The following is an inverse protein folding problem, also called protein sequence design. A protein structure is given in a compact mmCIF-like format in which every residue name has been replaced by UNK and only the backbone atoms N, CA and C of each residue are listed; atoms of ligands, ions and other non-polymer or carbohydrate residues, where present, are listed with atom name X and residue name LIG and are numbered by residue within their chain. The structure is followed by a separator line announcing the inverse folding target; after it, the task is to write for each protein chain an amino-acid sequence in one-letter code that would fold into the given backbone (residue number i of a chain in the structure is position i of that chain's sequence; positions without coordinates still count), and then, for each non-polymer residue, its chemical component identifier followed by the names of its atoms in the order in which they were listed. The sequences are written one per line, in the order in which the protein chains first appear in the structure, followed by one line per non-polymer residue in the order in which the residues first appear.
data_IF_138402016349
#
_entry.id   IF_138402016349
#
_cell.length_a   1.000
_cell.length_b   1.000
_cell.length_c   1.000
_cell.angle_alpha   90.00
_cell.angle_beta   90.00
_cell.angle_gamma   90.00
#
_symmetry.space_group_name_H-M   'P 1'
#
loop_
_entity.id
_entity.type
_entity.pdbx_description
1 polymer ?
#
# COMPACT_ATOMS: atom_id res chain seq x y z
N UNK A 1 -17.75 -42.18 -23.80
CA UNK A 1 -18.13 -41.12 -23.24
C UNK A 1 -18.89 -40.72 -21.74
N UNK A 2 -17.94 -40.40 -21.18
CA UNK A 2 -17.88 -38.22 -21.09
C UNK A 2 -16.37 -38.10 -21.12
N UNK A 3 -15.89 -37.12 -21.56
CA UNK A 3 -14.59 -36.82 -21.70
C UNK A 3 -14.76 -35.75 -20.84
N UNK A 4 -13.47 -35.78 -19.41
CA UNK A 4 -13.03 -34.36 -19.16
C UNK A 4 -13.58 -33.60 -18.61
N UNK A 5 -13.20 -33.23 -17.00
CA UNK A 5 -13.41 -31.82 -16.40
C UNK A 5 -11.89 -31.59 -16.01
N UNK A 6 -11.43 -30.97 -16.89
CA UNK A 6 -9.93 -30.64 -16.45
C UNK A 6 -10.35 -29.21 -15.47
N UNK A 7 -10.39 -29.81 -14.37
CA UNK A 7 -9.95 -28.54 -13.28
C UNK A 7 -8.90 -27.67 -13.77
N UNK A 8 -9.63 -26.91 -14.05
CA UNK A 8 -8.89 -25.66 -14.96
C UNK A 8 -8.42 -24.61 -13.77
N UNK A 9 -7.44 -24.69 -13.17
CA UNK A 9 -6.79 -23.95 -11.80
C UNK A 9 -7.31 -22.49 -12.27
N UNK A 10 -8.13 -22.19 -11.65
CA UNK A 10 -8.62 -20.39 -11.53
C UNK A 10 -7.60 -19.89 -11.51
N UNK A 11 -7.57 -18.98 -12.08
CA UNK A 11 -6.55 -17.42 -12.06
C UNK A 11 -6.86 -17.01 -10.46
N UNK A 12 -5.11 -17.24 -9.69
CA UNK A 12 -5.82 -16.68 -8.29
C UNK A 12 -5.87 -14.88 -8.53
N UNK A 13 -6.92 -14.47 -7.44
CA UNK A 13 -7.37 -13.28 -7.35
C UNK A 13 -6.83 -12.41 -5.93
N UNK A 14 -6.10 -11.20 -6.21
CA UNK A 14 -5.64 -10.76 -5.14
C UNK A 14 -6.77 -9.48 -4.71
N UNK A 15 -6.71 -9.38 -3.42
CA UNK A 15 -6.93 -8.29 -2.85
C UNK A 15 -6.44 -7.36 -2.19
N UNK A 16 -5.61 -6.05 -3.21
CA UNK A 16 -4.51 -5.88 -2.31
C UNK A 16 -4.17 -4.54 -1.85
N UNK A 17 -3.84 -3.91 -0.88
CA UNK A 17 -3.70 -2.47 -0.19
C UNK A 17 -2.39 -2.20 -0.06
N UNK A 18 -2.08 -1.10 -1.00
CA UNK A 18 -1.05 0.26 -0.91
C UNK A 18 -0.85 1.31 0.11
N UNK A 19 -0.21 1.76 1.11
CA UNK A 19 -0.20 2.89 1.97
C UNK A 19 -0.49 3.93 0.97
N UNK A 20 0.17 4.23 -0.09
CA UNK A 20 -0.22 5.53 -1.11
C UNK A 20 0.22 4.95 -2.31
N UNK A 21 -0.11 6.02 -3.37
CA UNK A 21 0.59 6.09 -4.68
C UNK A 21 1.77 5.97 -5.47
N UNK A 22 2.87 6.08 -4.40
CA UNK A 22 4.38 5.97 -5.07
C UNK A 22 4.96 4.77 -4.13
N UNK A 23 4.07 4.19 -3.57
CA UNK A 23 3.91 2.58 -3.22
C UNK A 23 3.21 1.72 -4.58
N UNK A 24 2.49 2.06 -5.17
CA UNK A 24 1.55 1.55 -6.52
C UNK A 24 2.69 1.38 -7.53
N UNK A 25 3.01 3.12 -7.83
CA UNK A 25 3.58 3.46 -8.89
C UNK A 25 5.44 2.83 -9.31
N UNK A 26 5.67 2.80 -7.44
CA UNK A 26 7.07 2.41 -7.79
C UNK A 26 7.05 0.83 -7.48
N UNK A 27 6.13 0.24 -7.81
CA UNK A 27 5.32 -1.27 -7.74
C UNK A 27 6.54 -1.98 -9.10
N UNK A 28 7.96 -1.67 -9.08
CA UNK A 28 8.55 -2.63 -9.20
C UNK A 28 9.45 -3.11 -7.93
N UNK A 29 8.41 -3.76 -6.88
CA UNK A 29 8.78 -4.47 -6.01
C UNK A 29 7.44 -5.88 -5.86
N UNK A 30 7.99 -5.98 -4.85
CA UNK A 30 7.27 -7.11 -4.08
C UNK A 30 5.37 -7.02 -4.24
N UNK A 31 4.89 -5.83 -4.48
CA UNK A 31 3.55 -6.14 -4.65
C UNK A 31 3.08 -6.02 -5.96
N UNK A 32 4.43 -6.25 -7.16
CA UNK A 32 3.85 -6.34 -8.57
C UNK A 32 4.26 -7.82 -8.68
N UNK A 33 5.26 -8.41 -8.21
CA UNK A 33 5.74 -9.95 -8.04
C UNK A 33 4.41 -10.79 -7.92
N UNK A 34 3.60 -9.90 -6.55
CA UNK A 34 2.70 -10.76 -6.15
C UNK A 34 1.58 -10.59 -7.51
N UNK A 35 1.32 -9.64 -7.63
CA UNK A 35 0.18 -9.16 -8.92
C UNK A 35 0.15 -9.78 -9.94
N UNK A 36 1.73 -9.94 -10.63
CA UNK A 36 2.13 -10.64 -11.40
C UNK A 36 1.81 -12.45 -11.43
N UNK A 37 2.28 -12.49 -10.34
CA UNK A 37 1.90 -13.99 -10.08
C UNK A 37 0.47 -14.57 -9.85
N UNK A 38 -0.34 -13.60 -10.21
CA UNK A 38 -1.59 -13.75 -9.80
C UNK A 38 -2.71 -13.65 -11.42
N UNK A 39 -3.86 -13.94 -11.64
CA UNK A 39 -4.20 -13.59 -13.20
C UNK A 39 -4.95 -12.30 -13.01
N UNK A 40 -5.40 -12.20 -11.40
CA UNK A 40 -6.13 -10.67 -11.61
C UNK A 40 -6.06 -9.86 -10.21
N UNK A 41 -5.74 -8.73 -10.12
CA UNK A 41 -5.79 -7.95 -9.03
C UNK A 41 -6.40 -6.81 -9.05
N UNK A 42 -7.05 -6.51 -7.88
CA UNK A 42 -7.24 -5.31 -6.87
C UNK A 42 -6.60 -4.61 -6.48
N UNK A 43 -6.29 -3.24 -6.61
CA UNK A 43 -5.03 -2.69 -5.71
C UNK A 43 -5.79 -1.52 -5.22
N UNK A 44 -5.90 -1.35 -3.97
CA UNK A 44 -6.72 -0.46 -3.59
C UNK A 44 -5.37 0.54 -3.04
N UNK A 45 -5.66 1.85 -3.22
CA UNK A 45 -4.46 2.53 -2.89
C UNK A 45 -5.44 3.93 -1.93
N UNK A 46 -4.68 3.99 -0.69
CA UNK A 46 -5.09 4.47 0.52
C UNK A 46 -5.32 5.77 0.57
N UNK A 47 -4.18 6.38 0.67
CA UNK A 47 -3.85 7.83 0.78
C UNK A 47 -3.09 8.57 -0.91
N UNK A 48 -3.41 10.07 -1.14
CA UNK A 48 -2.49 10.35 -2.37
C UNK A 48 -1.12 11.06 -1.58
N UNK A 49 -0.39 10.82 -2.42
CA UNK A 49 1.07 11.93 -1.80
C UNK A 49 1.14 13.14 -2.36
N UNK A 50 1.47 14.40 -1.62
CA UNK A 50 2.28 13.77 -0.09
C UNK A 50 0.83 13.98 0.53
N UNK A 51 0.91 13.48 2.02
CA UNK A 51 -0.32 13.43 2.88
C UNK A 51 0.13 15.15 3.24
N UNK A 52 -1.72 15.52 3.33
CA UNK A 52 -1.39 16.66 4.59
C UNK A 52 -1.52 16.36 5.72
N UNK A 53 -1.79 17.44 6.69
CA UNK A 53 -1.82 17.43 8.46
C UNK A 53 -2.69 15.92 8.74
N UNK A 54 -2.14 15.96 9.96
CA UNK A 54 -3.41 15.28 10.67
C UNK A 54 -4.84 15.79 10.67
N UNK A 55 -5.87 14.83 10.11
CA UNK A 55 -7.35 14.86 10.41
C UNK A 55 -7.55 15.50 11.18
N UNK A 56 -8.09 16.80 10.95
CA UNK A 56 -9.55 17.63 12.06
C UNK A 56 -10.88 17.58 11.12
N UNK A 57 -11.46 16.81 11.39
CA UNK A 57 -12.48 16.62 10.83
C UNK A 57 -13.35 17.90 10.74
N UNK A 58 -13.77 18.76 10.12
CA UNK A 58 -14.38 19.85 9.70
C UNK A 58 -15.72 19.34 8.44
N UNK A 59 -16.51 20.58 9.39
CA UNK A 59 -18.02 20.34 8.44
C UNK A 59 -17.63 20.35 6.95
N UNK A 60 -16.80 21.35 5.89
CA UNK A 60 -16.37 21.49 4.69
C UNK A 60 -16.11 20.30 4.37
N UNK A 61 -15.06 19.16 4.75
CA UNK A 61 -15.11 17.83 4.52
C UNK A 61 -16.65 17.01 3.71
N UNK A 62 -17.34 16.96 4.04
CA UNK A 62 -18.67 17.02 3.52
C UNK A 62 -19.08 16.91 1.98
N UNK A 63 -18.58 18.37 1.49
CA UNK A 63 -19.14 18.85 0.26
C UNK A 63 -18.59 18.88 -0.90
N UNK A 64 -17.13 18.07 -0.64
CA UNK A 64 -16.46 18.13 -1.83
C UNK A 64 -16.42 17.17 -2.84
N UNK A 65 -17.36 17.08 -3.65
CA UNK A 65 -17.50 16.15 -5.31
C UNK A 65 -17.18 16.45 -5.96
N UNK A 66 -16.01 15.97 -6.27
CA UNK A 66 -15.47 16.07 -7.68
C UNK A 66 -15.63 16.83 -8.59
N UNK A 67 -15.70 18.04 -8.97
CA UNK A 67 -15.33 19.02 -10.21
C UNK A 67 -14.77 17.75 -11.01
N UNK A 68 -15.31 18.07 -12.58
CA UNK A 68 -14.25 17.36 -13.62
C UNK A 68 -13.09 18.08 -13.65
N UNK A 69 -12.43 17.46 -13.66
CA UNK A 69 -10.77 18.17 -13.63
C UNK A 69 -10.10 17.29 -14.50
N UNK A 70 -9.65 17.96 -16.04
CA UNK A 70 -9.33 17.79 -17.04
C UNK A 70 -8.10 16.96 -17.40
N UNK A 71 -8.53 16.32 -18.18
CA UNK A 71 -7.17 15.08 -19.06
C UNK A 71 -5.87 15.92 -19.22
N UNK A 72 -4.96 15.53 -18.40
CA UNK A 72 -3.02 15.90 -18.83
C UNK A 72 -2.67 14.69 -19.57
N UNK A 73 -2.53 14.86 -20.30
CA UNK A 73 -2.02 13.54 -21.20
C UNK A 73 -0.12 13.81 -20.64
N UNK A 74 0.60 12.67 -20.42
CA UNK A 74 1.80 13.21 -20.52
C UNK A 74 2.33 12.17 -21.38
N UNK A 75 3.70 12.84 -22.00
CA UNK A 75 4.91 12.49 -22.98
C UNK A 75 5.41 10.90 -22.62
N UNK A 76 5.86 10.40 -23.84
CA UNK A 76 6.19 9.10 -24.02
C UNK A 76 7.73 9.09 -23.39
N UNK A 77 8.10 9.07 -21.94
CA UNK A 77 9.44 8.14 -22.14
C UNK A 77 9.58 6.69 -22.39
N UNK A 78 10.57 6.29 -23.07
CA UNK A 78 10.51 5.14 -23.27
C UNK A 78 11.54 4.29 -22.53
N UNK A 79 10.91 3.58 -21.25
CA UNK A 79 12.15 2.74 -20.23
C UNK A 79 11.58 1.15 -21.11
N UNK A 80 12.79 0.98 -20.48
CA UNK A 80 13.39 -0.75 -20.80
C UNK A 80 12.24 -1.17 -20.51
N UNK A 81 11.60 -2.27 -21.25
CA UNK A 81 10.69 -3.33 -20.73
C UNK A 81 11.13 -4.47 -20.32
N UNK A 82 11.55 -4.48 -18.65
CA UNK A 82 11.56 -5.89 -17.94
C UNK A 82 10.35 -6.46 -18.55
N UNK A 83 10.31 -8.12 -18.43
CA UNK A 83 8.64 -8.24 -18.93
C UNK A 83 7.99 -8.25 -17.47
N UNK A 84 6.65 -7.41 -17.72
CA UNK A 84 6.05 -7.55 -16.62
C UNK A 84 4.78 -8.74 -16.38
N UNK A 85 4.86 -8.89 -15.26
CA UNK A 85 4.08 -10.40 -15.32
C UNK A 85 2.79 -9.73 -15.73
N UNK A 86 1.43 -10.92 -16.43
CA UNK A 86 0.81 -10.39 -17.51
C UNK A 86 -0.65 -10.81 -16.68
N UNK A 87 -0.64 -10.14 -15.26
CA UNK A 87 -1.52 -9.83 -14.47
C UNK A 87 -2.23 -8.99 -14.63
N UNK A 88 -4.04 -8.85 -15.21
CA UNK A 88 -4.72 -7.51 -14.74
C UNK A 88 -4.47 -7.29 -13.68
N UNK A 89 -3.95 -5.82 -13.30
CA UNK A 89 -3.95 -5.42 -12.50
C UNK A 89 -5.26 -3.87 -12.58
N UNK A 90 -5.79 -3.90 -11.54
CA UNK A 90 -7.14 -2.72 -11.67
C UNK A 90 -7.07 -1.86 -10.41
N UNK A 91 -7.03 -0.44 -10.26
CA UNK A 91 -6.60 0.73 -9.42
C UNK A 91 -7.47 1.16 -9.21
N UNK A 92 -7.67 1.39 -7.23
CA UNK A 92 -8.28 1.95 -7.02
C UNK A 92 -8.06 2.52 -5.97
N UNK A 93 -8.56 3.87 -5.61
CA UNK A 93 -8.46 5.12 -4.76
C UNK A 93 -9.59 5.21 -3.57
N UNK A 94 -8.94 4.83 -2.43
CA UNK A 94 -9.50 5.74 -1.38
C UNK A 94 -9.69 7.13 -1.35
N UNK A 95 -8.27 7.84 -1.54
CA UNK A 95 -8.29 9.32 -1.92
C UNK A 95 -7.50 10.07 -0.54
N UNK A 96 -7.63 9.22 0.38
CA UNK A 96 -7.56 10.12 1.66
C UNK A 96 -6.11 11.33 1.56
N UNK A 97 -6.56 12.52 1.93
CA UNK A 97 -5.73 13.40 1.86
C UNK A 97 -4.84 13.86 2.78
N UNK A 98 -4.59 13.01 4.10
CA UNK A 98 -4.53 12.85 5.36
C UNK A 98 -3.78 11.59 5.26
N UNK A 99 -2.96 12.01 6.72
CA UNK A 99 -2.33 11.22 7.20
C UNK A 99 -2.99 9.62 7.66
N UNK A 100 -3.10 8.16 7.59
CA UNK A 100 -4.30 7.25 8.13
C UNK A 100 -4.22 7.25 9.95
N UNK A 101 -5.67 7.23 9.73
CA UNK A 101 -6.11 7.39 11.34
C UNK A 101 -6.74 6.00 12.05
N UNK A 102 -6.60 5.86 13.59
CA UNK A 102 -7.84 4.79 13.74
C UNK A 102 -9.36 5.19 12.99
N UNK A 103 -9.75 6.20 13.14
CA UNK A 103 -11.09 6.43 12.70
C UNK A 103 -11.59 6.46 11.74
N UNK A 104 -10.25 5.74 10.75
CA UNK A 104 -10.65 5.45 8.94
C UNK A 104 -10.25 3.80 9.03
N UNK A 105 -10.38 3.56 9.97
CA UNK A 105 -10.25 1.91 9.70
C UNK A 105 -11.98 1.55 8.81
N UNK A 106 -13.00 2.05 9.32
CA UNK A 106 -14.20 1.89 8.87
C UNK A 106 -14.49 1.73 7.95
N UNK A 107 -13.76 2.84 6.91
CA UNK A 107 -13.84 3.74 5.28
C UNK A 107 -12.92 2.41 4.67
N UNK A 108 -11.96 1.96 5.52
CA UNK A 108 -10.68 0.48 4.84
C UNK A 108 -11.71 -0.06 4.59
N UNK A 109 -12.61 -0.67 6.07
CA UNK A 109 -13.10 -1.84 5.65
C UNK A 109 -14.33 -2.17 5.09
N UNK A 110 -15.16 -1.03 4.70
CA UNK A 110 -15.94 -0.82 3.61
C UNK A 110 -15.14 -0.86 2.32
N UNK A 111 -14.92 0.04 2.25
CA UNK A 111 -13.80 -0.23 0.32
C UNK A 111 -13.10 -1.29 0.06
N UNK A 112 -12.73 -2.07 1.39
CA UNK A 112 -12.02 -3.52 0.62
C UNK A 112 -13.16 -4.60 0.68
N UNK A 113 -14.22 -4.68 1.92
CA UNK A 113 -15.84 -5.47 1.72
C UNK A 113 -16.13 -4.96 0.16
N UNK A 114 -16.14 -4.09 -0.49
CA UNK A 114 -16.21 -3.51 -2.09
C UNK A 114 -16.01 -4.35 -3.06
N UNK A 115 -14.50 -4.02 -2.61
CA UNK A 115 -13.69 -4.86 -3.34
C UNK A 115 -13.62 -6.17 -3.65
N UNK A 116 -13.77 -6.88 -2.30
CA UNK A 116 -13.94 -8.36 -2.42
C UNK A 116 -14.72 -8.84 -2.76
N UNK A 117 -16.03 -8.02 -2.74
CA UNK A 117 -17.57 -8.41 -3.17
C UNK A 117 -18.36 -9.41 -2.47
N UNK A 118 -19.17 -9.95 -2.74
CA UNK A 118 -20.15 -10.66 -2.53
C UNK A 118 -19.46 -12.54 -2.56
N UNK A 119 -19.44 -13.27 -1.84
CA UNK A 119 -19.28 -14.53 -1.85
C UNK A 119 -17.71 -15.01 -3.17
N UNK A 120 -16.37 -14.42 -2.68
CA UNK A 120 -15.67 -14.52 -2.73
C UNK A 120 -15.30 -15.62 -3.64
N UNK A 121 -14.57 -16.24 -4.47
CA UNK A 121 -14.13 -16.99 -5.07
C UNK A 121 -12.99 -17.92 -3.59
N UNK A 122 -12.59 -19.23 -4.23
CA UNK A 122 -11.95 -20.04 -2.87
C UNK A 122 -10.31 -19.99 -3.38
N UNK A 123 -9.97 -19.22 -4.38
CA UNK A 123 -8.87 -18.71 -4.82
C UNK A 123 -8.48 -16.78 -4.64
N UNK A 124 -9.48 -16.32 -3.97
CA UNK A 124 -9.00 -15.01 -3.32
C UNK A 124 -8.33 -14.96 -2.49
N UNK A 125 -7.46 -13.65 -2.30
CA UNK A 125 -6.26 -13.70 -1.43
C UNK A 125 -6.55 -11.80 -1.07
N UNK A 126 -6.30 -11.99 0.41
CA UNK A 126 -6.28 -9.93 0.93
C UNK A 126 -4.50 -10.24 1.11
N UNK A 127 -4.12 -8.84 0.63
CA UNK A 127 -2.55 -8.57 0.41
C UNK A 127 -2.05 -7.44 1.19
N UNK A 128 -1.96 -7.73 2.51
CA UNK A 128 -1.41 -6.42 3.41
C UNK A 128 0.29 -5.98 3.68
N UNK A 129 0.27 -4.97 4.11
CA UNK A 129 1.02 -4.66 4.41
C UNK A 129 1.90 -5.52 5.43
N UNK A 130 3.52 -5.80 5.93
CA UNK A 130 3.82 -6.73 6.67
C UNK A 130 4.17 -5.69 7.85
N UNK A 131 4.23 -5.79 9.09
CA UNK A 131 4.72 -4.96 9.91
C UNK A 131 6.18 -4.27 9.77
N UNK A 132 6.71 -2.93 9.72
CA UNK A 132 7.50 -2.36 9.82
C UNK A 132 8.82 -2.23 10.64
N UNK A 133 9.78 -3.17 10.91
CA UNK A 133 10.67 -2.91 11.85
C UNK A 133 10.27 -3.12 13.24
N UNK A 134 11.19 -2.75 14.48
CA UNK A 134 10.82 -2.61 15.41
C UNK A 134 9.81 -2.12 16.50
N UNK A 135 9.52 -0.40 15.59
CA UNK A 135 8.41 0.37 16.01
C UNK A 135 7.88 0.24 14.50
N UNK A 136 6.42 0.17 15.36
CA UNK A 136 5.01 0.05 14.76
C UNK A 136 4.65 1.16 13.88
N UNK A 137 4.81 1.12 12.66
CA UNK A 137 4.04 2.40 12.07
C UNK A 137 2.46 1.98 12.15
N UNK A 138 1.60 3.33 12.76
CA UNK A 138 0.43 3.31 13.12
C UNK A 138 -0.53 3.15 11.83
N UNK A 139 -0.32 4.00 10.77
CA UNK A 139 -0.77 3.59 9.17
C UNK A 139 -0.66 2.44 8.81
N UNK A 140 0.32 1.98 9.02
CA UNK A 140 0.10 0.02 8.49
C UNK A 140 -0.43 -0.68 9.54
N UNK A 141 -0.31 -0.44 10.51
CA UNK A 141 -1.62 -0.88 11.90
C UNK A 141 -2.73 -0.67 11.69
N UNK A 142 -3.47 -0.52 11.13
CA UNK A 142 -4.61 0.33 10.58
C UNK A 142 -5.31 -0.42 9.57
N UNK A 143 -4.09 -0.04 8.28
CA UNK A 143 -4.36 -1.06 7.42
C UNK A 143 -4.60 -2.48 7.64
N UNK A 144 -3.70 -2.90 8.41
CA UNK A 144 -3.47 -4.78 8.67
C UNK A 144 -4.66 -5.02 9.77
N UNK A 145 -5.50 -4.12 10.27
CA UNK A 145 -6.37 -4.19 11.00
C UNK A 145 -7.91 -4.82 10.13
N UNK A 146 -7.92 -3.86 9.23
CA UNK A 146 -8.79 -3.37 8.31
C UNK A 146 -8.82 -4.60 7.48
N UNK A 147 -7.73 -5.26 7.02
CA UNK A 147 -7.74 -6.32 6.04
C UNK A 147 -7.77 -7.26 6.87
N UNK A 148 -7.57 -7.60 8.18
CA UNK A 148 -7.45 -8.89 9.02
C UNK A 148 -9.46 -8.79 9.11
N UNK A 149 -9.73 -7.75 9.45
CA UNK A 149 -11.11 -7.60 10.02
C UNK A 149 -12.28 -8.20 8.60
N UNK A 150 -11.92 -8.07 7.26
CA UNK A 150 -12.58 -7.95 6.06
C UNK A 150 -11.72 -9.54 5.74
N UNK A 151 -10.99 -10.37 6.01
CA UNK A 151 -10.38 -11.66 5.38
C UNK A 151 -11.41 -12.29 6.33
N UNK A 152 -11.70 -12.09 7.69
CA UNK A 152 -11.84 -12.93 8.87
C UNK A 152 -13.62 -13.15 8.59
N UNK A 153 -14.06 -11.97 8.16
CA UNK A 153 -15.66 -12.05 7.59
C UNK A 153 -15.39 -12.90 6.50
N UNK A 154 -14.81 -12.97 5.22
CA UNK A 154 -14.97 -13.19 4.27
C UNK A 154 -13.78 -14.88 4.20
N UNK A 155 -13.74 -14.98 5.10
CA UNK A 155 -12.90 -16.57 5.11
C UNK A 155 -11.73 -16.68 4.22
N UNK A 156 -10.95 -15.20 4.54
CA UNK A 156 -9.76 -15.31 3.42
C UNK A 156 -8.26 -15.46 3.90
N UNK A 157 -7.44 -15.95 3.22
CA UNK A 157 -6.12 -16.00 3.46
C UNK A 157 -5.83 -15.12 3.46
N UNK A 158 -4.29 -14.38 4.57
CA UNK A 158 -3.64 -12.92 4.01
C UNK A 158 -2.71 -13.43 3.99
N UNK A 159 -1.79 -12.63 2.66
CA UNK A 159 -1.09 -12.76 2.48
C UNK A 159 0.04 -11.06 2.58
N UNK A 160 1.02 -11.40 3.63
CA UNK A 160 1.86 -10.29 3.93
C UNK A 160 2.76 -10.11 2.55
N UNK A 161 3.20 -8.85 2.28
CA UNK A 161 4.03 -8.23 1.51
C UNK A 161 5.04 -7.08 2.26
N UNK A 162 6.06 -6.74 1.89
CA UNK A 162 7.00 -5.27 2.31
C UNK A 162 7.14 -4.81 1.93
N UNK A 163 6.65 -3.22 2.37
CA UNK A 163 6.38 -1.92 1.58
C UNK A 163 7.95 -1.81 1.80
N UNK A 164 8.11 -1.00 0.05
CA UNK A 164 9.64 -0.21 -0.12
C UNK A 164 9.49 0.74 1.58
N UNK A 165 11.07 0.31 1.94
CA UNK A 165 11.54 1.21 3.54
C UNK A 165 10.86 2.74 3.11
N UNK A 166 10.47 3.69 3.98
CA UNK A 166 10.11 4.94 3.94
C UNK A 166 10.84 5.91 4.02
N UNK A 167 11.36 6.53 2.98
CA UNK A 167 13.02 7.01 2.71
C UNK A 167 13.49 7.56 3.37
N UNK A 168 13.84 7.50 5.10
CA UNK A 168 13.58 8.16 6.11
C UNK A 168 15.01 9.34 5.26
N UNK A 169 14.52 10.63 5.66
CA UNK A 169 15.64 11.48 5.57
C UNK A 169 16.78 11.10 6.54
N UNK A 170 17.63 10.36 5.95
CA UNK A 170 19.48 10.07 6.63
C UNK A 170 19.99 11.20 6.45
N UNK A 171 19.77 12.14 7.40
CA UNK A 171 20.26 13.76 6.92
C UNK A 171 20.47 14.08 8.89
N UNK A 172 20.86 13.23 9.36
CA UNK A 172 20.97 13.93 10.87
C UNK A 172 21.88 12.88 11.85
N UNK A 173 23.02 11.96 11.50
CA UNK A 173 23.65 11.40 12.11
C UNK A 173 25.14 11.15 11.92
N UNK A 174 25.58 12.48 11.32
CA UNK A 174 27.56 12.97 11.18
C UNK A 174 27.71 13.95 11.74
N UNK A 175 27.25 14.70 13.08
CA UNK A 175 28.00 15.51 13.59
C UNK A 175 27.85 15.61 15.24
N UNK A 176 28.41 14.92 15.40
CA UNK A 176 28.62 15.05 17.14
C UNK A 176 29.63 14.24 17.73
N UNK A 177 30.89 13.61 17.20
CA UNK A 177 31.74 13.61 17.94
C UNK A 177 33.52 13.71 17.72
N UNK A 178 33.84 14.88 18.01
CA UNK A 178 35.26 15.26 17.98
C UNK A 178 35.07 17.02 18.59
N UNK A 179 34.82 17.60 19.72
CA UNK A 179 34.90 18.48 20.43
C UNK A 179 35.26 19.03 21.71
N UNK A 180 36.22 17.82 22.71
CA UNK A 180 36.86 18.19 23.71
C UNK A 180 37.68 17.24 24.11
N UNK A 181 39.07 17.37 24.39
CA UNK A 181 39.64 18.33 25.58
C UNK A 181 40.45 17.72 26.23
N UNK A 182 41.81 17.64 26.27
CA UNK A 182 42.31 17.72 27.18
C UNK A 182 43.97 17.74 26.98
N UNK A 183 45.33 17.71 27.82
CA UNK A 183 45.51 19.78 28.43
C UNK A 183 46.82 19.70 28.42
N UNK A 184 47.10 21.09 27.75
CA UNK A 184 48.58 21.62 27.98
C UNK A 184 49.33 20.92 29.37
N UNK A 185 50.31 20.33 29.12
CA UNK A 185 51.92 19.91 29.83
C UNK A 185 52.60 20.80 29.66
N UNK A 186 53.10 21.96 30.52
CA UNK A 186 54.25 22.81 30.48
C UNK A 186 55.40 22.16 31.56
N UNK A 187 56.69 22.06 31.06
CA UNK A 187 58.14 22.53 31.66
C UNK A 187 58.78 21.23 32.19
N UNK A 188 59.65 20.80 31.82
CA UNK A 188 61.06 20.86 32.10
C UNK A 188 61.96 20.98 31.35
#
# INVERSE_FOLDING_TARGET
MIVVGQDVARPRRLVAVALTEAESARAGGALAELSGSAGETDLLVVRTDPAGGQRLVAPADAEDYPGDDVVSEPDPITMPVTRVPSGKVRLHRLGLRWTLQDGDEEDLVAALSELVGFDPDEDTFCVAPAPAGVVADPEIEVVRRAVRRVARVYGLPVLPYRPPGRAGTAQDDARSVSADGAPLTGSC
#
